data_IF_773709561234
#
_entry.id   IF_773709561234
#
_cell.length_a   1.000
_cell.length_b   1.000
_cell.length_c   1.000
_cell.angle_alpha   90.00
_cell.angle_beta   90.00
_cell.angle_gamma   90.00
#
_symmetry.space_group_name_H-M   'P 1'
#
loop_
_entity.id
_entity.type
_entity.pdbx_description
1 polymer ?
#
# COMPACT_ATOMS: atom_id res chain seq x y z
N UNK A 1 18.99 -50.72 -34.62
CA UNK A 1 18.91 -50.00 -32.98
C UNK A 1 19.01 -48.75 -33.82
N UNK A 2 18.03 -47.82 -33.90
CA UNK A 2 17.43 -46.63 -34.05
C UNK A 2 17.78 -45.41 -33.42
N UNK A 3 18.26 -44.49 -33.68
CA UNK A 3 18.21 -43.20 -32.90
C UNK A 3 16.79 -42.30 -32.73
N UNK A 4 16.92 -42.06 -31.24
CA UNK A 4 15.87 -41.47 -30.77
C UNK A 4 16.61 -39.88 -30.54
N UNK A 5 16.18 -39.64 -31.65
CA UNK A 5 16.48 -37.89 -31.84
C UNK A 5 14.94 -37.58 -31.18
N UNK A 6 15.15 -37.18 -29.88
CA UNK A 6 13.87 -36.25 -29.41
C UNK A 6 14.20 -35.07 -29.44
N UNK A 7 12.84 -34.58 -30.01
CA UNK A 7 12.05 -33.05 -30.53
C UNK A 7 12.45 -31.99 -29.70
N UNK A 8 12.80 -31.05 -29.49
CA UNK A 8 12.87 -29.90 -28.17
C UNK A 8 11.15 -29.09 -29.26
N UNK A 9 10.30 -28.76 -28.58
CA UNK A 9 9.57 -28.09 -28.73
C UNK A 9 10.32 -26.57 -28.81
N UNK A 10 9.82 -25.93 -29.92
CA UNK A 10 10.36 -24.45 -30.28
C UNK A 10 9.31 -23.63 -29.72
N UNK A 11 10.36 -22.20 -29.71
CA UNK A 11 10.37 -21.42 -29.06
C UNK A 11 8.81 -20.85 -29.41
N UNK A 12 8.16 -21.04 -30.29
CA UNK A 12 6.91 -20.49 -31.29
C UNK A 12 5.60 -20.96 -30.31
N UNK A 13 5.26 -22.17 -29.67
CA UNK A 13 4.62 -23.07 -28.68
C UNK A 13 3.70 -22.03 -27.53
N UNK A 14 4.82 -20.69 -27.32
CA UNK A 14 4.18 -20.16 -26.15
C UNK A 14 3.43 -19.08 -26.78
N UNK A 15 3.20 -18.52 -27.85
CA UNK A 15 2.42 -17.62 -28.27
C UNK A 15 1.10 -17.98 -28.55
N UNK A 16 0.83 -19.04 -28.65
CA UNK A 16 -0.51 -19.45 -29.03
C UNK A 16 -1.12 -19.38 -27.85
N UNK A 17 -0.85 -20.29 -26.80
CA UNK A 17 -1.92 -19.97 -25.39
C UNK A 17 -2.19 -18.56 -25.16
N UNK A 18 -1.51 -17.09 -24.77
CA UNK A 18 -1.79 -15.96 -25.11
C UNK A 18 -3.14 -15.23 -25.43
N UNK A 19 -3.47 -15.83 -26.86
CA UNK A 19 -4.29 -15.31 -27.33
C UNK A 19 -6.02 -15.30 -27.75
N UNK A 20 -6.34 -15.86 -26.53
CA UNK A 20 -7.48 -16.61 -25.70
C UNK A 20 -8.49 -15.79 -24.76
N UNK A 21 -7.49 -14.76 -24.50
CA UNK A 21 -8.93 -14.32 -23.00
C UNK A 21 -9.20 -12.90 -23.05
N UNK A 22 -9.39 -12.50 -24.66
CA UNK A 22 -10.20 -11.10 -24.76
C UNK A 22 -11.28 -10.78 -25.42
N UNK A 23 -12.28 -12.06 -25.80
CA UNK A 23 -13.32 -12.24 -26.62
C UNK A 23 -14.65 -12.62 -26.37
N UNK A 24 -14.88 -12.17 -24.57
CA UNK A 24 -15.95 -12.13 -24.55
C UNK A 24 -17.19 -11.59 -23.11
N UNK A 25 -17.13 -10.14 -23.52
CA UNK A 25 -17.91 -9.32 -22.38
C UNK A 25 -18.55 -8.19 -23.01
N UNK A 26 -19.32 -7.98 -23.89
CA UNK A 26 -19.99 -7.57 -24.21
C UNK A 26 -21.88 -7.90 -24.25
N UNK A 27 -22.26 -7.79 -22.59
CA UNK A 27 -23.34 -7.75 -22.38
C UNK A 27 -24.47 -6.20 -22.11
N UNK A 28 -25.27 -5.96 -23.00
CA UNK A 28 -25.92 -4.81 -23.07
C UNK A 28 -27.26 -5.64 -21.78
N UNK A 29 -27.76 -4.66 -20.80
CA UNK A 29 -28.68 -4.77 -19.76
C UNK A 29 -29.26 -3.35 -20.03
N UNK A 30 -30.60 -3.97 -20.26
CA UNK A 30 -31.68 -2.96 -20.95
C UNK A 30 -32.12 -1.96 -19.76
N UNK A 31 -32.39 -0.84 -20.22
CA UNK A 31 -33.16 0.50 -19.27
C UNK A 31 -33.98 -0.44 -18.47
N UNK A 32 -34.59 -0.37 -16.75
CA UNK A 32 -35.51 0.09 -15.86
C UNK A 32 -36.54 0.92 -15.99
N UNK A 33 -36.94 2.01 -16.47
CA UNK A 33 -37.48 2.95 -15.67
C UNK A 33 -38.73 2.33 -14.69
N UNK A 34 -38.46 2.65 -13.62
CA UNK A 34 -39.70 3.06 -12.70
C UNK A 34 -39.70 4.45 -11.36
N UNK A 35 -40.59 5.61 -12.33
CA UNK A 35 -40.33 5.97 -11.16
C UNK A 35 -41.02 6.58 -9.54
N UNK A 36 -40.39 7.73 -9.34
CA UNK A 36 -41.39 8.22 -8.51
C UNK A 36 -41.51 8.23 -7.28
N UNK A 37 -41.02 9.56 -6.52
CA UNK A 37 -41.68 10.31 -5.50
C UNK A 37 -40.88 9.79 -3.88
N UNK A 38 -40.68 11.05 -3.67
CA UNK A 38 -40.19 11.61 -2.34
C UNK A 38 -39.02 12.42 -1.79
N UNK A 39 -40.01 13.52 -2.00
CA UNK A 39 -38.91 14.64 -1.24
C UNK A 39 -38.22 14.57 -0.02
N UNK A 40 -37.13 14.03 -0.31
CA UNK A 40 -36.14 13.89 0.70
C UNK A 40 -35.45 14.98 0.59
N UNK A 41 -35.33 16.20 1.04
CA UNK A 41 -34.54 17.56 1.18
C UNK A 41 -33.03 17.21 1.48
N UNK A 42 -31.98 16.40 1.20
CA UNK A 42 -30.95 16.21 1.53
C UNK A 42 -30.04 17.70 2.05
N UNK A 43 -30.07 17.37 3.17
CA UNK A 43 -28.99 18.15 3.90
C UNK A 43 -27.70 17.79 4.13
N UNK A 44 -26.66 18.25 2.91
CA UNK A 44 -25.37 18.27 3.26
C UNK A 44 -24.84 19.14 4.03
N UNK A 45 -24.45 17.94 5.67
CA UNK A 45 -23.32 18.72 6.31
C UNK A 45 -22.21 19.24 5.99
N UNK A 46 -22.36 20.53 5.60
CA UNK A 46 -21.10 21.28 5.42
C UNK A 46 -20.23 20.85 6.14
N UNK A 47 -18.91 20.37 6.28
CA UNK A 47 -17.85 20.37 7.29
C UNK A 47 -17.15 21.97 7.34
N UNK A 48 -16.91 22.61 8.77
CA UNK A 48 -16.18 23.68 8.83
C UNK A 48 -15.03 23.66 8.32
N UNK A 49 -14.30 24.97 7.85
CA UNK A 49 -13.25 24.64 7.35
C UNK A 49 -12.05 24.81 8.40
N UNK A 50 -10.75 24.04 8.33
CA UNK A 50 -10.21 23.63 9.33
C UNK A 50 -9.31 25.01 9.34
N UNK A 51 -9.35 25.66 10.55
CA UNK A 51 -8.49 26.94 10.16
C UNK A 51 -9.02 27.90 11.92
N UNK A 52 -8.88 27.94 12.55
CA UNK A 52 -8.96 28.34 14.09
C UNK A 52 -8.61 27.42 15.36
N UNK A 53 -7.35 28.05 15.18
CA UNK A 53 -6.37 27.64 16.85
C UNK A 53 -6.77 28.67 17.68
N UNK A 54 -8.04 28.27 18.63
CA UNK A 54 -8.03 29.46 19.88
C UNK A 54 -7.59 28.28 20.78
N UNK A 55 -6.53 29.08 21.72
CA UNK A 55 -6.02 29.36 22.80
C UNK A 55 -6.72 29.51 23.81
N UNK A 56 -7.06 28.07 24.33
CA UNK A 56 -8.53 28.25 25.41
C UNK A 56 -7.59 27.75 26.82
N UNK A 57 -7.29 28.73 27.92
CA UNK A 57 -6.59 29.03 28.85
C UNK A 57 -6.84 27.91 30.13
N UNK A 58 -6.43 26.81 30.00
CA UNK A 58 -5.50 26.00 31.39
C UNK A 58 -6.42 26.27 32.73
N UNK A 59 -7.92 25.95 33.19
CA UNK A 59 -8.28 26.06 34.05
C UNK A 59 -8.47 24.82 34.90
N UNK A 60 -7.40 24.86 36.09
CA UNK A 60 -7.42 23.97 37.06
C UNK A 60 -8.31 23.48 37.81
N UNK A 61 -9.00 22.23 37.14
CA UNK A 61 -10.49 21.69 37.86
C UNK A 61 -9.35 20.31 38.90
N UNK A 62 -9.99 20.86 40.05
CA UNK A 62 -9.62 20.16 41.13
C UNK A 62 -10.27 18.69 41.27
N UNK A 63 -8.96 17.62 41.69
CA UNK A 63 -9.91 16.13 41.77
C UNK A 63 -11.04 15.96 42.51
N UNK A 64 -11.97 15.29 41.35
CA UNK A 64 -13.04 15.06 42.25
C UNK A 64 -13.52 13.38 41.59
N UNK A 65 -13.47 12.24 42.70
CA UNK A 65 -13.65 11.28 41.94
C UNK A 65 -14.80 10.74 41.15
N UNK A 66 -14.97 10.01 39.92
CA UNK A 66 -15.81 9.99 39.29
C UNK A 66 -16.48 8.51 39.17
N UNK A 67 -17.27 8.26 39.43
CA UNK A 67 -18.56 7.37 39.83
C UNK A 67 -18.08 6.22 38.58
N UNK A 68 -17.68 4.97 39.20
CA UNK A 68 -17.38 4.04 38.26
C UNK A 68 -19.13 3.61 37.65
N UNK A 69 -18.62 3.55 35.88
CA UNK A 69 -20.21 2.74 35.33
C UNK A 69 -20.62 1.48 35.36
N UNK A 70 -22.20 1.56 35.81
CA UNK A 70 -22.57 0.66 36.25
C UNK A 70 -23.89 -0.05 35.39
N UNK A 71 -23.56 -1.35 35.26
CA UNK A 71 -24.63 -1.65 33.77
C UNK A 71 -26.13 -2.32 34.94
N UNK A 72 -27.42 -1.76 34.06
CA UNK A 72 -28.93 -1.84 34.72
C UNK A 72 -28.98 -3.89 34.48
N UNK A 73 -29.04 -4.22 35.64
CA UNK A 73 -30.24 -5.99 35.97
C UNK A 73 -28.68 -6.67 36.27
N UNK A 74 -27.65 -6.39 37.33
CA UNK A 74 -26.95 -7.06 37.67
C UNK A 74 -27.61 -7.64 39.13
N UNK A 75 -28.23 -8.68 39.74
CA UNK A 75 -28.32 -8.84 41.30
C UNK A 75 -27.27 -8.99 41.79
N UNK A 76 -27.74 -7.89 43.16
CA UNK A 76 -26.74 -7.81 44.56
C UNK A 76 -26.23 -9.32 44.86
N UNK A 77 -25.02 -10.07 44.78
CA UNK A 77 -24.52 -10.53 45.44
C UNK A 77 -23.41 -10.17 46.44
N UNK A 78 -23.66 -10.83 47.68
CA UNK A 78 -22.53 -10.66 48.53
C UNK A 78 -21.29 -10.52 48.25
N UNK A 79 -20.27 -10.35 48.80
CA UNK A 79 -18.62 -10.02 48.64
C UNK A 79 -18.04 -11.84 49.47
N UNK A 80 -17.97 -12.66 48.54
CA UNK A 80 -16.97 -13.29 48.96
C UNK A 80 -15.53 -12.89 48.52
N UNK A 81 -14.81 -12.27 49.50
CA UNK A 81 -13.14 -12.80 49.87
C UNK A 81 -12.36 -12.95 48.58
N UNK A 82 -11.38 -12.08 48.86
CA UNK A 82 -10.18 -12.01 48.02
C UNK A 82 -9.17 -13.39 47.95
N UNK A 83 -9.56 -14.11 47.39
CA UNK A 83 -8.57 -15.40 47.20
C UNK A 83 -8.22 -15.26 45.62
N UNK A 84 -7.02 -15.20 45.11
CA UNK A 84 -5.93 -15.64 44.16
C UNK A 84 -6.42 -14.83 42.49
N UNK A 85 -6.02 -14.03 42.43
CA UNK A 85 -6.06 -13.77 40.86
C UNK A 85 -5.10 -15.07 40.82
N UNK A 86 -5.65 -15.37 39.30
CA UNK A 86 -5.05 -16.36 38.78
C UNK A 86 -3.94 -15.67 37.76
N UNK A 87 -2.46 -16.35 37.89
CA UNK A 87 -1.81 -15.83 37.35
C UNK A 87 -1.80 -16.69 36.19
N UNK A 88 -2.13 -16.61 34.79
CA UNK A 88 -2.40 -17.30 33.45
C UNK A 88 -2.98 -16.81 32.68
N UNK A 89 -3.35 -15.80 32.39
CA UNK A 89 -3.82 -14.76 31.16
C UNK A 89 -3.01 -13.59 30.75
N UNK A 90 -1.71 -12.71 32.11
CA UNK A 90 -1.36 -11.80 32.09
C UNK A 90 0.24 -11.97 30.89
N UNK A 91 0.55 -13.58 30.85
CA UNK A 91 1.60 -13.70 29.71
C UNK A 91 1.93 -13.89 28.60
N UNK A 92 0.36 -14.31 28.03
CA UNK A 92 -0.08 -14.31 26.68
C UNK A 92 -0.15 -12.97 25.93
N UNK A 93 -0.81 -12.13 26.83
CA UNK A 93 -0.34 -10.43 26.30
C UNK A 93 0.34 -9.91 26.69
N UNK A 94 1.49 -10.44 27.33
CA UNK A 94 3.48 -9.55 27.40
C UNK A 94 3.76 -10.68 25.97
N UNK A 95 3.66 -11.72 25.37
CA UNK A 95 4.78 -12.07 24.28
C UNK A 95 3.87 -11.19 22.95
N UNK A 96 2.46 -10.92 23.18
CA UNK A 96 1.93 -10.21 22.06
C UNK A 96 2.33 -8.77 21.95
N UNK A 97 2.72 -8.14 23.40
CA UNK A 97 3.75 -6.82 23.02
C UNK A 97 4.75 -6.76 23.21
N UNK A 98 5.77 -8.03 23.19
CA UNK A 98 7.01 -8.03 23.34
C UNK A 98 6.83 -8.27 21.13
N UNK A 99 6.61 -9.06 20.95
CA UNK A 99 6.60 -9.34 19.45
C UNK A 99 5.94 -8.08 18.88
N UNK A 100 4.82 -7.03 18.98
CA UNK A 100 4.84 -6.01 18.82
C UNK A 100 5.85 -5.10 18.75
N UNK A 101 6.48 -5.09 20.05
CA UNK A 101 7.65 -4.27 19.90
C UNK A 101 8.95 -4.78 19.51
N UNK A 102 8.98 -5.95 19.20
CA UNK A 102 9.81 -7.00 18.40
C UNK A 102 10.59 -6.42 17.13
N UNK A 103 9.10 -5.53 16.40
CA UNK A 103 9.18 -4.81 15.71
C UNK A 103 9.67 -3.18 15.95
N UNK A 104 11.67 -2.88 16.15
CA UNK A 104 11.76 -1.85 16.45
C UNK A 104 11.10 -0.83 15.82
N UNK A 105 10.68 0.80 16.48
CA UNK A 105 10.64 1.78 15.75
C UNK A 105 11.57 2.07 15.06
N UNK A 106 13.24 1.93 15.20
CA UNK A 106 14.22 2.13 14.44
C UNK A 106 14.00 1.22 13.26
N UNK A 107 13.55 0.50 13.24
CA UNK A 107 13.71 -0.57 11.90
C UNK A 107 12.72 -0.05 10.89
N UNK A 108 10.95 0.37 11.39
CA UNK A 108 10.38 0.71 10.48
C UNK A 108 10.91 2.35 9.64
N UNK A 109 11.60 3.30 10.68
CA UNK A 109 12.24 4.51 10.42
C UNK A 109 12.90 4.18 9.49
N UNK A 110 14.07 3.35 9.59
CA UNK A 110 14.82 3.01 8.51
C UNK A 110 14.73 2.75 7.37
N UNK A 111 13.84 1.27 7.54
CA UNK A 111 12.72 0.62 6.13
C UNK A 111 12.57 2.14 5.20
N UNK A 112 11.68 2.68 5.75
CA UNK A 112 11.09 3.98 5.17
C UNK A 112 11.94 5.20 4.48
N UNK A 113 13.15 5.28 5.87
CA UNK A 113 14.34 6.30 4.95
C UNK A 113 14.72 5.61 3.88
N UNK A 114 15.02 4.22 3.98
CA UNK A 114 15.75 3.69 2.27
C UNK A 114 15.14 3.79 1.34
N UNK A 115 13.60 3.36 1.59
CA UNK A 115 12.06 3.35 0.42
C UNK A 115 12.31 4.61 0.01
N UNK A 116 12.14 6.28 0.86
CA UNK A 116 12.10 7.54 -0.01
C UNK A 116 13.58 7.63 -0.48
N UNK A 117 14.88 7.60 0.01
CA UNK A 117 16.29 7.38 -1.06
C UNK A 117 16.00 6.94 -2.07
N UNK A 118 16.01 5.41 -2.40
CA UNK A 118 15.58 4.88 -3.64
C UNK A 118 14.33 5.54 -4.67
N UNK A 119 13.08 5.83 -3.70
CA UNK A 119 12.81 7.06 -4.40
C UNK A 119 13.09 8.20 -5.24
N UNK A 120 14.01 8.85 -5.20
CA UNK A 120 14.59 9.98 -5.32
C UNK A 120 16.19 9.57 -5.99
N UNK A 121 16.07 8.53 -5.66
CA UNK A 121 17.53 7.83 -6.76
C UNK A 121 16.98 7.71 -7.93
N UNK A 122 16.19 7.31 -8.01
CA UNK A 122 14.83 6.78 -9.88
C UNK A 122 13.97 7.85 -9.82
N UNK A 123 13.71 8.95 -9.41
CA UNK A 123 13.30 10.03 -10.00
C UNK A 123 14.75 10.99 -10.46
N UNK A 124 15.54 11.02 -9.82
CA UNK A 124 16.75 11.83 -10.41
C UNK A 124 17.31 10.80 -11.82
N UNK A 125 17.14 9.66 -11.44
CA UNK A 125 17.95 9.02 -13.43
C UNK A 125 16.52 8.94 -14.31
N UNK A 126 15.20 8.95 -13.82
CA UNK A 126 14.06 9.60 -15.12
C UNK A 126 14.51 10.88 -15.78
N UNK A 127 14.83 11.94 -14.65
CA UNK A 127 15.18 12.93 -15.02
C UNK A 127 16.36 13.08 -15.65
N UNK A 128 17.59 12.43 -15.62
CA UNK A 128 18.76 12.60 -16.35
C UNK A 128 18.43 12.04 -17.66
N UNK A 129 17.64 10.76 -17.92
CA UNK A 129 17.11 10.30 -18.95
C UNK A 129 15.91 11.15 -19.91
N UNK A 130 15.45 12.15 -19.08
CA UNK A 130 14.56 12.75 -20.23
C UNK A 130 15.36 13.59 -20.76
N UNK A 131 16.54 14.38 -19.64
CA UNK A 131 17.30 15.12 -20.17
C UNK A 131 18.03 14.52 -21.38
N UNK A 132 18.58 13.36 -21.54
CA UNK A 132 19.22 12.91 -22.56
C UNK A 132 18.59 13.12 -23.56
N UNK A 133 16.93 12.36 -23.84
CA UNK A 133 16.31 12.41 -24.90
C UNK A 133 15.95 13.49 -25.57
N UNK A 134 16.21 15.09 -24.47
CA UNK A 134 15.75 16.29 -25.50
C UNK A 134 16.95 16.66 -25.64
N UNK A 135 18.58 15.87 -25.34
CA UNK A 135 19.66 16.62 -26.27
C UNK A 135 20.13 15.73 -27.26
N UNK A 136 19.39 14.21 -27.59
CA UNK A 136 19.27 13.75 -28.16
C UNK A 136 20.56 12.75 -28.31
N UNK A 137 20.99 12.68 -26.72
CA UNK A 137 22.45 11.80 -26.41
C UNK A 137 22.31 10.53 -25.74
N UNK A 138 22.75 9.44 -26.15
CA UNK A 138 22.68 8.00 -25.99
C UNK A 138 22.97 7.82 -24.60
N UNK A 139 22.16 7.60 -23.82
CA UNK A 139 22.74 7.23 -22.09
C UNK A 139 22.60 6.00 -21.79
N UNK A 140 23.57 5.01 -21.94
CA UNK A 140 23.55 3.42 -21.88
C UNK A 140 23.45 3.92 -20.26
N UNK A 141 24.37 4.62 -18.99
CA UNK A 141 24.50 3.72 -17.98
C UNK A 141 23.72 4.51 -17.15
N UNK A 142 22.80 5.37 -17.32
CA UNK A 142 21.78 5.93 -16.71
C UNK A 142 20.39 4.75 -17.09
N UNK A 143 20.42 3.79 -17.93
CA UNK A 143 19.25 2.84 -18.24
C UNK A 143 19.72 1.41 -17.32
N UNK A 144 20.86 1.62 -17.12
CA UNK A 144 21.41 0.25 -16.74
C UNK A 144 21.22 0.53 -15.15
N UNK A 145 21.60 1.94 -14.56
CA UNK A 145 21.31 1.94 -13.32
C UNK A 145 19.74 1.74 -12.55
N UNK A 146 18.92 2.43 -13.50
CA UNK A 146 17.27 3.10 -13.49
C UNK A 146 16.98 1.01 -13.68
N UNK A 147 17.58 0.44 -14.14
CA UNK A 147 17.43 -1.33 -14.35
C UNK A 147 17.69 -2.26 -13.47
N UNK A 148 18.90 -1.21 -12.53
CA UNK A 148 19.15 -2.07 -11.04
C UNK A 148 18.17 -1.41 -10.14
N UNK A 149 18.06 -0.89 -10.37
CA UNK A 149 16.87 0.49 -9.19
C UNK A 149 15.41 -0.85 -9.41
N UNK A 150 14.83 -0.74 -10.28
CA UNK A 150 13.54 -1.69 -10.56
C UNK A 150 13.83 -3.15 -10.28
N UNK A 151 15.13 -3.73 -11.15
CA UNK A 151 15.16 -5.45 -10.65
C UNK A 151 14.74 -5.30 -9.39
N UNK A 152 15.45 -4.51 -8.27
CA UNK A 152 15.19 -4.96 -6.59
C UNK A 152 14.02 -4.97 -6.61
N UNK A 153 13.30 -6.06 -5.51
CA UNK A 153 12.12 -6.46 -5.23
C UNK A 153 11.98 -5.28 -4.39
N UNK A 154 10.72 -4.23 -4.32
CA UNK A 154 10.19 -3.19 -3.27
C UNK A 154 9.67 -4.32 -1.64
N UNK A 155 10.89 -3.94 -0.82
CA UNK A 155 10.31 -4.13 0.57
C UNK A 155 9.36 -3.16 1.08
N UNK A 156 8.73 -3.50 1.76
CA UNK A 156 7.24 -2.78 2.20
C UNK A 156 7.97 -2.05 3.42
N UNK A 157 7.75 -0.61 2.91
CA UNK A 157 8.08 0.83 3.87
C UNK A 157 7.62 0.93 5.07
N UNK A 158 6.68 0.03 5.12
CA UNK A 158 5.73 0.43 6.40
C UNK A 158 4.42 1.69 6.53
N UNK A 159 4.64 2.11 5.51
CA UNK A 159 3.50 3.42 4.80
C UNK A 159 3.26 3.01 3.50
N UNK A 160 1.85 2.58 3.41
CA UNK A 160 1.36 2.10 2.03
C UNK A 160 1.34 3.26 1.07
N UNK A 161 1.05 4.30 1.39
CA UNK A 161 0.80 5.79 0.84
C UNK A 161 2.78 5.88 -0.23
N UNK A 162 3.53 5.21 0.91
CA UNK A 162 4.78 5.85 -0.05
C UNK A 162 5.10 4.45 -0.99
N UNK A 163 4.92 3.04 -0.07
CA UNK A 163 4.39 1.77 -1.12
C UNK A 163 4.23 1.98 -2.35
N UNK A 164 2.43 2.61 -2.29
CA UNK A 164 2.04 3.26 -3.94
C UNK A 164 2.78 3.92 -4.49
N UNK A 165 3.23 5.34 -3.99
CA UNK A 165 3.93 6.04 -4.72
C UNK A 165 5.22 5.33 -5.55
N UNK A 166 6.18 4.40 -4.93
CA UNK A 166 6.99 4.24 -5.07
C UNK A 166 6.71 2.80 -6.51
N UNK A 167 5.95 2.29 -6.33
CA UNK A 167 5.07 1.27 -7.13
C UNK A 167 4.99 1.78 -8.43
N UNK A 168 4.41 3.13 -8.53
CA UNK A 168 4.25 4.00 -9.68
C UNK A 168 5.39 4.53 -10.26
N UNK A 169 6.40 4.94 -10.16
CA UNK A 169 7.41 5.44 -10.28
C UNK A 169 8.23 4.30 -10.92
N UNK A 170 8.17 2.94 -10.48
CA UNK A 170 8.68 1.53 -10.54
C UNK A 170 8.10 1.33 -12.01
N UNK A 171 6.49 1.56 -12.19
CA UNK A 171 6.04 1.17 -13.33
C UNK A 171 6.73 2.40 -14.46
N UNK A 172 6.75 3.42 -14.48
CA UNK A 172 6.83 4.32 -15.39
C UNK A 172 8.63 3.76 -15.47
N UNK A 173 9.60 3.56 -15.00
CA UNK A 173 10.89 2.92 -15.09
C UNK A 173 10.81 1.92 -15.93
N UNK A 174 9.65 0.52 -15.41
CA UNK A 174 10.18 -0.05 -16.23
C UNK A 174 9.69 0.27 -17.91
N UNK A 175 8.51 0.82 -18.27
CA UNK A 175 7.63 1.50 -19.44
C UNK A 175 9.04 2.28 -19.94
N UNK A 176 9.91 3.22 -19.47
CA UNK A 176 10.71 3.81 -20.29
C UNK A 176 11.61 2.96 -20.89
N UNK A 177 11.85 2.06 -19.82
CA UNK A 177 12.94 1.26 -20.59
C UNK A 177 12.69 0.06 -21.15
N UNK A 178 11.68 -0.33 -21.31
CA UNK A 178 10.87 -1.01 -22.56
C UNK A 178 10.54 -0.40 -24.11
N UNK A 179 10.38 1.14 -23.75
CA UNK A 179 10.16 2.09 -24.95
C UNK A 179 12.12 2.06 -25.37
N UNK A 180 12.81 2.44 -24.91
CA UNK A 180 14.24 2.05 -25.53
C UNK A 180 14.66 0.63 -25.87
N UNK A 181 14.22 -0.21 -25.39
CA UNK A 181 14.30 -1.56 -25.88
C UNK A 181 13.66 -1.50 -27.07
N UNK A 182 12.45 -1.19 -27.43
CA UNK A 182 11.53 -1.40 -28.36
C UNK A 182 12.17 -0.10 -30.03
N UNK A 183 12.56 1.00 -28.83
CA UNK A 183 13.23 1.80 -30.09
C UNK A 183 14.71 1.61 -30.83
N UNK A 184 15.00 0.86 -29.85
CA UNK A 184 16.90 0.66 -30.66
C UNK A 184 16.60 -0.84 -31.57
N UNK A 185 15.20 -1.46 -31.15
CA UNK A 185 14.91 -3.06 -32.45
C UNK A 185 14.35 -2.33 -33.61
N UNK A 186 14.05 -1.35 -33.89
CA UNK A 186 13.84 -0.72 -34.86
C UNK A 186 14.34 0.02 -36.09
N UNK A 187 15.55 0.87 -35.47
CA UNK A 187 16.49 1.39 -35.70
C UNK A 187 17.83 0.17 -36.23
#
# INVERSE_FOLDING_TARGET
MAAARQLLPGINDLLTANRLFLTTSKEVLPLREELVSGGEKMRIPTTPPLGAVQSTQVAARTDRPRSAFELPGGAKSDTPRAEAARPGMAAAGLETLLAVQGMMPDDRREKRRRAMKRGHDALGLLDDLKLALLSGEPMPAVLLKLRGLTAAKLEASGDDGLDGVLAEIDLRAQVEIAKREAARAVS
#
